data_IF_868037668506
#
_entry.id   IF_868037668506
#
_cell.length_a   1.000
_cell.length_b   1.000
_cell.length_c   1.000
_cell.angle_alpha   90.00
_cell.angle_beta   90.00
_cell.angle_gamma   90.00
#
_symmetry.space_group_name_H-M   'P 1'
#
loop_
_entity.id
_entity.type
_entity.pdbx_description
1 polymer ?
#
# COMPACT_ATOMS: atom_id res chain seq x y z
N UNK A 1 -11.60 9.40 -19.07
CA UNK A 1 -10.51 8.33 -19.44
C UNK A 1 -10.04 7.58 -18.26
N UNK A 2 -10.29 6.64 -18.21
CA UNK A 2 -9.70 6.24 -16.66
C UNK A 2 -7.90 5.47 -17.20
N UNK A 3 -7.37 5.90 -16.15
CA UNK A 3 -5.88 5.64 -16.27
C UNK A 3 -5.54 4.22 -15.37
N UNK A 4 -5.37 3.48 -15.84
CA UNK A 4 -4.91 1.69 -15.62
C UNK A 4 -3.47 1.59 -15.00
N UNK A 5 -2.96 1.30 -13.79
CA UNK A 5 -1.50 0.81 -13.47
C UNK A 5 -1.48 -0.05 -13.39
N UNK A 6 -0.41 -0.94 -14.01
CA UNK A 6 -0.22 -2.41 -13.85
C UNK A 6 1.00 -2.44 -13.00
N UNK A 7 1.23 -2.98 -12.10
CA UNK A 7 2.32 -3.24 -10.88
C UNK A 7 2.23 -4.70 -11.02
N UNK A 8 3.87 -4.89 -11.71
CA UNK A 8 4.37 -6.13 -11.87
C UNK A 8 4.92 -6.75 -10.45
N UNK A 9 4.85 -7.40 -9.27
CA UNK A 9 5.89 -7.93 -8.29
C UNK A 9 6.40 -9.42 -8.77
N UNK A 10 7.76 -8.74 -8.74
CA UNK A 10 8.69 -10.43 -9.08
C UNK A 10 8.16 -10.98 -7.71
N UNK A 11 8.18 -10.31 -6.60
CA UNK A 11 7.89 -11.27 -5.39
C UNK A 11 7.35 -10.23 -4.44
N UNK A 12 6.13 -10.42 -3.45
CA UNK A 12 6.10 -9.43 -2.17
C UNK A 12 6.59 -9.77 -1.53
N UNK A 13 7.48 -10.62 -1.45
CA UNK A 13 8.68 -11.05 0.21
C UNK A 13 9.90 -10.59 -0.69
N UNK A 14 10.59 -9.55 0.11
CA UNK A 14 11.83 -9.02 -0.02
C UNK A 14 12.09 -8.85 1.50
N UNK A 15 13.56 -9.56 1.60
CA UNK A 15 14.25 -9.82 2.95
C UNK A 15 13.49 -10.89 3.58
N UNK A 16 13.17 -10.55 4.45
CA UNK A 16 12.23 -10.43 6.17
C UNK A 16 10.97 -9.71 6.10
N UNK A 17 10.55 -8.66 5.30
CA UNK A 17 9.61 -8.16 4.56
C UNK A 17 8.52 -8.59 3.66
N UNK A 18 7.24 -8.70 4.05
CA UNK A 18 6.15 -9.15 3.63
C UNK A 18 5.12 -7.91 2.81
N UNK A 19 4.60 -7.49 1.69
CA UNK A 19 4.47 -6.69 1.29
C UNK A 19 2.52 -6.74 1.04
N UNK A 20 2.26 -6.05 1.97
CA UNK A 20 0.73 -6.48 1.95
C UNK A 20 -0.41 -5.55 0.84
N UNK A 21 -0.36 -6.26 -0.29
CA UNK A 21 -1.31 -5.65 -1.35
C UNK A 21 -2.90 -5.15 -1.01
N UNK A 22 -3.34 -5.68 0.34
CA UNK A 22 -4.41 -5.15 0.43
C UNK A 22 -4.45 -3.83 0.92
N UNK A 23 -2.74 -3.48 1.61
CA UNK A 23 -3.06 -2.27 1.84
C UNK A 23 -2.55 -1.32 0.88
N UNK A 24 -2.44 -1.27 -0.47
CA UNK A 24 -2.12 -0.76 -1.78
C UNK A 24 -3.15 0.54 -1.84
N UNK A 25 -2.43 1.83 -1.51
CA UNK A 25 -2.87 3.08 -1.53
C UNK A 25 -2.68 4.35 -1.84
N UNK A 26 -3.09 5.18 -3.03
CA UNK A 26 -2.72 6.25 -3.26
C UNK A 26 -2.66 7.62 -2.26
N UNK A 27 -1.23 8.25 -2.04
CA UNK A 27 -1.63 9.78 -1.34
C UNK A 27 -0.75 10.74 -1.65
N UNK A 28 -1.05 11.68 -2.15
CA UNK A 28 -0.91 12.86 -2.75
C UNK A 28 0.79 13.40 -1.57
N UNK A 29 1.37 13.96 -2.25
CA UNK A 29 2.71 14.13 -1.67
C UNK A 29 2.51 15.54 -0.76
N UNK A 30 1.23 16.53 -1.01
CA UNK A 30 0.81 17.45 0.72
C UNK A 30 0.27 17.00 1.59
N UNK A 31 -0.48 15.34 1.37
CA UNK A 31 -0.42 14.58 2.78
C UNK A 31 0.33 14.60 3.46
N UNK A 32 1.36 13.80 2.99
CA UNK A 32 2.62 13.56 4.02
C UNK A 32 4.08 13.59 3.93
N UNK A 33 4.15 15.19 3.31
CA UNK A 33 4.77 15.88 3.56
C UNK A 33 5.64 16.65 4.37
N UNK A 34 4.60 17.14 5.64
CA UNK A 34 4.59 17.66 6.48
C UNK A 34 5.29 16.71 7.95
N UNK A 35 4.41 15.08 7.51
CA UNK A 35 4.90 14.61 8.67
C UNK A 35 5.27 13.19 8.47
N UNK A 36 5.72 13.02 7.13
CA UNK A 36 5.86 11.30 6.58
C UNK A 36 4.94 10.62 6.63
N UNK A 37 5.24 9.74 5.54
CA UNK A 37 4.03 8.92 5.04
C UNK A 37 3.74 7.80 6.29
N UNK A 38 4.27 7.35 7.39
CA UNK A 38 4.06 6.41 8.80
C UNK A 38 2.84 6.66 9.52
N UNK A 39 3.15 8.32 9.65
CA UNK A 39 2.17 9.46 10.76
C UNK A 39 1.54 9.56 10.05
N UNK A 40 1.07 10.10 8.55
CA UNK A 40 0.03 10.76 8.21
C UNK A 40 -1.25 9.21 7.98
N UNK A 41 -0.16 7.76 7.55
CA UNK A 41 -0.71 6.91 7.58
C UNK A 41 -1.53 6.63 9.20
N UNK A 42 -1.28 6.70 9.87
CA UNK A 42 -1.64 6.60 11.49
C UNK A 42 -2.68 7.85 11.54
N UNK A 43 -2.88 8.89 11.02
CA UNK A 43 -3.93 9.65 11.32
C UNK A 43 -5.05 9.25 10.18
N UNK A 44 -5.08 9.09 8.93
CA UNK A 44 -5.90 8.83 7.99
C UNK A 44 -6.78 7.17 7.59
N UNK A 45 -5.92 6.11 8.09
CA UNK A 45 -6.49 4.81 8.10
C UNK A 45 -7.03 4.60 9.24
N UNK A 46 -8.56 4.48 8.91
CA UNK A 46 -9.16 4.19 10.20
C UNK A 46 -9.57 2.51 10.40
N UNK A 47 -8.38 1.92 9.37
CA UNK A 47 -8.57 0.41 9.60
C UNK A 47 -7.09 0.02 9.58
N UNK A 48 -6.17 -0.54 10.49
CA UNK A 48 -4.80 -0.57 10.51
C UNK A 48 -4.80 -2.35 10.69
N UNK A 49 -3.97 -2.89 9.98
CA UNK A 49 -3.51 -4.37 10.58
C UNK A 49 -2.66 -3.62 11.60
N UNK A 50 -2.84 -4.69 12.55
CA UNK A 50 -1.75 -4.30 13.68
C UNK A 50 -0.22 -4.47 13.41
N UNK A 51 0.23 -5.63 12.21
CA UNK A 51 1.28 -5.94 11.95
C UNK A 51 1.79 -4.85 11.03
N UNK A 52 1.28 -4.38 10.57
CA UNK A 52 1.78 -2.99 9.79
C UNK A 52 2.97 -2.33 10.48
N UNK A 53 4.08 -2.49 10.10
CA UNK A 53 5.48 -1.75 10.20
C UNK A 53 5.82 -0.67 9.58
N UNK A 54 5.14 -0.51 8.48
CA UNK A 54 5.90 0.74 7.32
C UNK A 54 5.12 1.04 6.53
N UNK A 55 5.35 2.03 5.45
CA UNK A 55 4.51 2.00 4.28
C UNK A 55 5.52 2.32 3.12
N UNK A 56 5.76 1.72 2.36
CA UNK A 56 6.80 1.37 1.74
C UNK A 56 6.33 2.20 0.04
N UNK A 57 6.95 3.27 -0.71
CA UNK A 57 7.08 3.68 -1.61
C UNK A 57 7.06 2.77 -2.74
N UNK A 58 5.87 2.60 -3.77
CA UNK A 58 5.90 1.51 -4.76
C UNK A 58 6.38 2.49 -6.09
N UNK A 59 5.62 3.78 -6.19
CA UNK A 59 5.73 4.24 -7.66
C UNK A 59 4.83 5.74 -7.82
N UNK A 60 5.85 6.30 -8.14
CA UNK A 60 5.10 8.05 -8.18
C UNK A 60 4.53 8.16 -9.29
N UNK A 61 3.19 8.93 -9.00
CA UNK A 61 1.69 9.18 -9.83
C UNK A 61 1.54 10.27 -10.00
N UNK A 62 1.50 11.05 -11.12
CA UNK A 62 1.38 12.80 -10.83
C UNK A 62 2.25 13.35 -9.56
N UNK A 63 0.82 14.23 -8.69
CA UNK A 63 1.91 14.89 -7.41
C UNK A 63 1.42 13.83 -6.31
N UNK A 64 1.28 12.71 -6.30
CA UNK A 64 1.71 11.39 -5.14
C UNK A 64 2.28 9.95 -5.56
N UNK A 65 2.10 8.99 -4.78
CA UNK A 65 3.07 8.10 -4.71
C UNK A 65 1.87 6.58 -4.45
N UNK A 66 1.80 5.56 -5.14
CA UNK A 66 1.33 4.52 -4.32
C UNK A 66 2.25 4.09 -2.98
N UNK A 67 2.12 3.91 -2.36
CA UNK A 67 1.73 2.97 -0.88
C UNK A 67 1.42 1.73 -0.78
N UNK A 68 2.19 0.82 -0.37
CA UNK A 68 1.97 -0.90 0.24
C UNK A 68 3.04 -0.70 1.71
N UNK A 69 1.75 -0.96 2.39
CA UNK A 69 2.52 -1.67 4.18
C UNK A 69 3.19 -2.67 3.67
N UNK A 70 4.28 -2.98 4.60
CA UNK A 70 5.26 -3.97 5.07
C UNK A 70 5.03 -4.20 6.44
N UNK A 71 4.87 -5.64 6.48
CA UNK A 71 4.59 -6.96 7.26
C UNK A 71 6.26 -7.37 7.51
N UNK A 72 6.37 -8.22 8.74
CA UNK A 72 7.48 -9.19 8.31
C UNK A 72 6.62 -10.64 7.90
N UNK A 73 7.44 -11.06 7.64
CA UNK A 73 7.41 -12.65 6.49
C UNK A 73 7.01 -13.33 8.10
N UNK A 74 7.00 -13.48 8.73
CA UNK A 74 6.93 -14.60 10.25
C UNK A 74 5.38 -14.37 10.39
N UNK A 75 4.65 -13.03 10.00
CA UNK A 75 3.22 -12.85 10.14
C UNK A 75 2.52 -12.62 8.90
N UNK A 76 3.45 -13.05 7.69
CA UNK A 76 2.30 -12.92 6.14
C UNK A 76 1.15 -13.97 5.92
N UNK A 77 1.66 -15.28 7.18
CA UNK A 77 0.57 -16.79 7.42
C UNK A 77 -0.85 -15.74 7.56
N UNK A 78 -1.07 -14.30 8.34
CA UNK A 78 -2.22 -14.19 8.59
C UNK A 78 -2.24 -13.14 7.62
N UNK A 79 -1.81 -12.70 7.03
CA UNK A 79 -2.17 -12.01 5.41
C UNK A 79 -2.62 -13.09 4.32
N UNK A 80 -2.00 -13.86 3.76
CA UNK A 80 -1.86 -14.49 2.70
C UNK A 80 -3.28 -15.19 2.59
N UNK A 81 -4.08 -14.96 2.33
CA UNK A 81 -5.42 -16.00 1.63
C UNK A 81 -4.73 -15.29 -0.06
N UNK A 82 -4.24 -16.26 -0.43
CA UNK A 82 -3.89 -16.49 -2.04
C UNK A 82 -5.00 -15.15 -2.74
N UNK A 83 -4.26 -14.35 -3.44
CA UNK A 83 -5.05 -13.73 -4.26
C UNK A 83 -3.88 -13.62 -5.59
N UNK A 84 -4.41 -14.17 -6.82
CA UNK A 84 -3.90 -14.50 -8.36
C UNK A 84 -3.12 -12.94 -8.33
N UNK A 85 -3.04 -12.67 -9.80
CA UNK A 85 -3.12 -11.62 -10.28
C UNK A 85 -4.20 -10.33 -10.26
N UNK A 86 -3.52 -9.40 -9.75
CA UNK A 86 -4.17 -8.51 -8.77
C UNK A 86 -4.55 -6.66 -9.99
N UNK A 87 -5.11 -6.80 -10.45
CA UNK A 87 -5.38 -5.48 -11.38
C UNK A 87 -6.13 -4.64 -10.21
N UNK A 88 -5.22 -3.49 -10.33
CA UNK A 88 -5.72 -1.99 -9.32
C UNK A 88 -6.54 -1.27 -10.43
N UNK A 89 -7.51 -0.87 -9.97
CA UNK A 89 -8.27 -0.01 -10.70
C UNK A 89 -8.79 1.43 -10.13
N UNK A 90 -7.14 2.67 -10.83
CA UNK A 90 -7.67 3.89 -10.19
C UNK A 90 -8.69 4.71 -10.75
N UNK A 91 -9.27 5.71 -10.13
CA UNK A 91 -8.78 5.49 -8.63
C UNK A 91 -9.59 4.84 -7.20
N UNK A 92 -9.02 3.88 -6.74
CA UNK A 92 -9.13 3.22 -5.83
C UNK A 92 -10.72 3.61 -5.13
N UNK A 93 -11.67 3.14 -5.33
CA UNK A 93 -13.14 3.61 -4.48
C UNK A 93 -13.59 2.91 -3.07
N UNK A 94 -12.25 2.61 -2.57
CA UNK A 94 -12.36 2.17 -1.21
C UNK A 94 -12.30 3.46 -0.10
N UNK A 95 -11.46 4.47 -0.91
CA UNK A 95 -11.51 6.10 -0.08
C UNK A 95 -12.38 6.78 -0.52
N UNK A 96 -13.56 6.33 -1.72
CA UNK A 96 -14.90 7.06 -1.73
C UNK A 96 -16.08 7.26 -0.19
N UNK A 97 -15.57 6.44 0.82
CA UNK A 97 -16.16 6.10 1.73
C UNK A 97 -15.79 6.80 3.53
#
# INVERSE_FOLDING_TARGET
MYTSIVINFKSLFVDEYYFDIDSLCFVREEGFFYCGINDYMKKNLKYKNPLHLSWAPLMKIADGYLFMATIRKENAKHAVRQKGDITVNFPYDIWKQ
#
